data_IF_267197291569
#
_entry.id   IF_267197291569
#
_cell.length_a   1.000
_cell.length_b   1.000
_cell.length_c   1.000
_cell.angle_alpha   90.00
_cell.angle_beta   90.00
_cell.angle_gamma   90.00
#
_symmetry.space_group_name_H-M   'P 1'
#
loop_
_entity.id
_entity.type
_entity.pdbx_description
1 polymer ?
#
# COMPACT_ATOMS: atom_id res chain seq x y z
N UNK A 1 20.35 3.37 1.19
CA UNK A 1 19.19 2.95 0.94
C UNK A 1 18.48 2.06 -0.38
N UNK A 2 17.85 1.11 0.12
CA UNK A 2 17.91 0.43 -1.11
C UNK A 2 17.19 1.02 -2.32
N UNK A 3 17.44 0.76 -3.46
CA UNK A 3 16.64 0.49 -4.38
C UNK A 3 15.71 0.59 -4.71
N UNK A 4 14.43 1.56 -4.89
CA UNK A 4 13.38 1.69 -5.17
C UNK A 4 11.80 0.41 -4.53
N UNK A 5 11.51 0.50 -3.56
CA UNK A 5 10.39 -0.49 -3.09
C UNK A 5 9.29 -0.33 -4.08
N UNK A 6 9.08 -1.46 -4.61
CA UNK A 6 7.70 -1.75 -5.54
C UNK A 6 6.52 -1.36 -5.02
N UNK A 7 6.64 -1.26 -3.50
CA UNK A 7 5.50 -0.89 -3.19
C UNK A 7 5.55 0.22 -1.83
N UNK A 8 4.31 0.55 -1.69
CA UNK A 8 3.96 1.72 -0.57
C UNK A 8 3.04 1.59 0.67
N UNK A 9 3.28 1.31 1.65
CA UNK A 9 2.18 0.83 2.80
C UNK A 9 1.41 2.01 3.20
N UNK A 10 -0.05 2.03 3.58
CA UNK A 10 -0.93 2.47 3.36
C UNK A 10 -1.67 1.95 4.32
N UNK A 11 -2.58 3.26 5.71
CA UNK A 11 -3.53 2.75 6.07
C UNK A 11 -5.09 2.68 5.66
N UNK A 12 -5.69 1.25 5.93
CA UNK A 12 -7.38 1.62 5.38
C UNK A 12 -8.29 1.59 6.84
N UNK A 13 -9.04 2.16 6.98
CA UNK A 13 -9.93 2.61 7.67
C UNK A 13 -11.11 1.15 7.39
N UNK A 14 -11.15 0.05 8.79
CA UNK A 14 -12.06 -1.23 8.49
C UNK A 14 -13.41 -0.76 8.12
N UNK A 15 -13.96 0.61 8.86
CA UNK A 15 -15.47 1.27 8.86
C UNK A 15 -15.96 1.54 7.28
N UNK A 16 -14.82 2.54 7.09
CA UNK A 16 -15.30 3.64 6.03
C UNK A 16 -14.57 2.62 4.52
N UNK A 17 -13.41 2.03 4.94
CA UNK A 17 -12.78 2.11 3.89
C UNK A 17 -11.75 2.89 3.48
N UNK A 18 -11.97 4.00 3.57
CA UNK A 18 -11.22 5.40 3.64
C UNK A 18 -9.65 5.05 3.51
N UNK A 19 -8.77 5.43 2.54
CA UNK A 19 -6.92 5.30 3.11
C UNK A 19 -6.67 6.55 3.96
N UNK A 20 -6.08 6.28 5.34
CA UNK A 20 -5.50 6.56 6.30
C UNK A 20 -4.03 6.74 6.18
N UNK A 21 -2.95 7.47 7.37
CA UNK A 21 -1.83 7.53 7.26
C UNK A 21 -1.42 6.29 8.24
N UNK A 22 -0.43 5.68 7.78
CA UNK A 22 0.45 4.49 8.59
C UNK A 22 0.27 4.67 9.83
N UNK A 23 0.81 5.90 10.43
CA UNK A 23 0.65 6.14 11.77
C UNK A 23 -0.50 6.23 12.70
N UNK A 24 -1.85 6.34 11.93
CA UNK A 24 -2.87 6.81 12.19
C UNK A 24 -3.64 5.12 12.51
N UNK A 25 -3.08 4.37 11.50
CA UNK A 25 -3.64 3.14 11.36
C UNK A 25 -2.88 1.87 13.04
N UNK A 26 -1.50 2.78 12.85
CA UNK A 26 -0.95 2.06 13.99
C UNK A 26 -1.24 2.14 15.05
N UNK A 27 -2.01 3.44 15.63
CA UNK A 27 -2.74 4.26 16.38
C UNK A 27 -3.96 3.42 16.82
N UNK A 28 -4.61 3.03 15.88
CA UNK A 28 -6.04 2.16 15.96
C UNK A 28 -5.77 0.77 15.39
N UNK A 29 -5.17 -0.18 16.10
CA UNK A 29 -4.93 -1.41 15.07
C UNK A 29 -6.60 -2.55 14.92
N UNK A 30 -7.48 -1.94 15.93
CA UNK A 30 -8.65 -2.60 16.19
C UNK A 30 -9.86 -2.51 15.38
N UNK A 31 -9.49 -0.87 14.66
CA UNK A 31 -10.59 -0.47 13.71
C UNK A 31 -9.84 -0.07 12.07
N UNK A 32 -8.51 -0.48 11.94
CA UNK A 32 -7.75 0.04 10.63
C UNK A 32 -6.91 -1.11 10.50
N UNK A 33 -6.17 -1.12 9.22
CA UNK A 33 -5.55 -2.17 9.00
C UNK A 33 -4.54 -1.86 7.80
N UNK A 34 -3.24 -1.71 7.74
CA UNK A 34 -2.12 -1.40 7.47
C UNK A 34 -1.48 -2.40 6.07
N UNK A 35 -2.51 -1.90 4.90
CA UNK A 35 -1.94 -2.70 3.16
C UNK A 35 -0.42 -2.66 3.12
N UNK A 36 -0.46 -3.36 1.81
CA UNK A 36 0.81 -2.92 1.21
C UNK A 36 0.37 -2.99 -0.48
N UNK A 37 0.17 -1.44 -0.96
CA UNK A 37 0.21 -1.31 -2.10
C UNK A 37 1.09 -1.22 -3.06
N UNK A 38 0.83 -1.80 -4.52
CA UNK A 38 1.98 -2.09 -5.40
C UNK A 38 2.05 -0.45 -5.98
N UNK A 39 3.30 -0.27 -6.38
CA UNK A 39 3.31 1.25 -7.42
C UNK A 39 2.62 1.10 -8.46
N UNK A 40 2.00 1.73 -9.01
CA UNK A 40 1.80 2.24 -10.70
C UNK A 40 2.82 1.02 -11.54
N UNK A 41 2.55 0.50 -12.25
CA UNK A 41 2.70 -0.48 -13.14
C UNK A 41 3.71 -1.88 -12.58
N UNK A 42 3.84 -1.72 -10.72
CA UNK A 42 3.89 -3.24 -10.29
C UNK A 42 3.01 -3.78 -9.61
N UNK A 43 1.44 -3.84 -10.09
CA UNK A 43 0.44 -4.41 -9.97
C UNK A 43 0.47 -5.77 -10.92
N UNK A 44 -0.62 -6.82 -10.46
CA UNK A 44 -0.55 -7.97 -11.10
C UNK A 44 -1.25 -7.55 -12.98
N UNK A 45 -1.29 -7.00 -13.20
CA UNK A 45 -1.67 -5.96 -14.74
C UNK A 45 -0.21 -5.99 -15.02
N UNK A 46 0.68 -6.56 -14.87
CA UNK A 46 1.84 -6.75 -16.45
C UNK A 46 2.38 -5.76 -16.76
N UNK A 47 1.54 -4.64 -16.72
CA UNK A 47 2.07 -3.44 -17.29
C UNK A 47 3.57 -2.53 -17.07
N UNK A 48 4.04 -3.41 -16.06
CA UNK A 48 5.69 -3.34 -15.60
C UNK A 48 6.70 -3.83 -16.43
N UNK A 49 6.48 -5.04 -16.86
CA UNK A 49 6.90 -5.98 -17.71
C UNK A 49 7.69 -5.44 -18.98
N UNK A 50 9.11 -5.18 -18.51
CA UNK A 50 10.04 -4.39 -19.66
C UNK A 50 9.53 -4.98 -20.86
N UNK A 51 9.17 -4.66 -21.83
CA UNK A 51 9.31 -5.19 -23.62
C UNK A 51 10.85 -5.02 -23.71
N UNK A 52 11.28 -6.35 -23.81
CA UNK A 52 12.53 -7.25 -24.04
C UNK A 52 13.25 -6.26 -25.46
#
# INVERSE_FOLDING_TARGET
MSKGSKTFLLGRDSKTGEFIPVKEAKGRPNTTTVERIPKSGNGDTGRGGKKK
#
